data_IF_236585489751
#
_entry.id   IF_236585489751
#
_cell.length_a   1.000
_cell.length_b   1.000
_cell.length_c   1.000
_cell.angle_alpha   90.00
_cell.angle_beta   90.00
_cell.angle_gamma   90.00
#
_symmetry.space_group_name_H-M   'P 1'
#
loop_
_entity.id
_entity.type
_entity.pdbx_description
1 polymer ?
#
# COMPACT_ATOMS: atom_id res chain seq x y z
N UNK A 1 -6.41 18.31 2.08
CA UNK A 1 -7.27 17.41 1.20
C UNK A 1 -7.17 18.00 0.12
N UNK A 2 -6.25 16.51 -0.60
CA UNK A 2 -6.38 16.42 -1.80
C UNK A 2 -7.05 15.30 -2.67
N UNK A 3 -6.91 15.95 -3.96
CA UNK A 3 -7.67 15.08 -4.98
C UNK A 3 -7.65 13.73 -4.82
N UNK A 4 -8.04 12.67 -5.26
CA UNK A 4 -8.10 10.98 -5.22
C UNK A 4 -8.08 10.65 -6.71
N UNK A 5 -7.27 9.82 -6.87
CA UNK A 5 -7.04 9.11 -7.98
C UNK A 5 -6.93 8.01 -7.94
N UNK A 6 -7.89 6.81 -9.20
CA UNK A 6 -7.74 5.43 -9.04
C UNK A 6 -6.46 5.12 -9.91
N UNK A 7 -5.50 4.18 -9.64
CA UNK A 7 -4.17 3.81 -10.41
C UNK A 7 -4.50 3.17 -11.62
N UNK A 8 -5.31 2.79 -12.06
CA UNK A 8 -6.28 2.14 -13.24
C UNK A 8 -6.70 3.46 -13.66
N UNK A 9 -7.19 4.05 -13.14
CA UNK A 9 -7.56 5.69 -14.10
C UNK A 9 -6.64 6.03 -14.94
N UNK A 10 -5.18 6.14 -14.48
CA UNK A 10 -4.17 6.86 -14.60
C UNK A 10 -2.82 6.11 -15.52
N UNK A 11 -3.15 5.29 -16.24
CA UNK A 11 -2.34 4.18 -17.27
C UNK A 11 -1.11 5.67 -17.93
N UNK A 12 0.03 4.95 -17.87
CA UNK A 12 1.05 5.68 -18.78
C UNK A 12 1.30 4.81 -20.07
N UNK A 13 -0.48 5.36 -20.97
CA UNK A 13 0.03 4.99 -22.60
C UNK A 13 1.15 5.66 -23.46
N UNK A 14 1.52 6.35 -22.80
CA UNK A 14 2.85 6.75 -23.95
C UNK A 14 4.01 5.88 -23.66
N UNK A 15 3.69 5.02 -22.08
CA UNK A 15 4.76 4.15 -22.04
C UNK A 15 4.49 2.90 -22.53
N UNK A 16 3.22 2.51 -23.64
CA UNK A 16 2.65 1.60 -23.32
C UNK A 16 2.11 0.50 -22.27
N UNK A 17 1.60 1.07 -21.18
CA UNK A 17 0.95 0.83 -19.85
C UNK A 17 -0.31 1.21 -20.36
N UNK A 18 -1.50 -0.13 -19.50
CA UNK A 18 -2.56 -0.05 -19.19
C UNK A 18 -2.94 0.18 -18.47
N UNK A 19 -4.68 -0.05 -17.90
CA UNK A 19 -5.39 0.26 -16.16
C UNK A 19 -5.02 -1.25 -15.83
N UNK A 20 -4.29 -2.36 -16.26
CA UNK A 20 -4.44 -3.75 -15.73
C UNK A 20 -2.57 -3.78 -15.31
N UNK A 21 -2.01 -2.86 -15.66
CA UNK A 21 -0.65 -2.19 -14.71
C UNK A 21 -0.50 -1.00 -13.95
N UNK A 22 -1.29 0.06 -14.57
CA UNK A 22 -1.30 0.82 -13.42
C UNK A 22 -2.19 1.06 -12.36
N UNK A 23 -3.49 -0.41 -12.14
CA UNK A 23 -3.76 -0.14 -11.09
C UNK A 23 -2.77 -0.79 -9.82
N UNK A 24 -1.42 -1.32 -10.31
CA UNK A 24 -0.90 -1.86 -9.27
C UNK A 24 0.22 -0.65 -8.81
N UNK A 25 0.30 0.12 -9.47
CA UNK A 25 1.23 1.53 -9.11
C UNK A 25 2.99 1.01 -9.43
N UNK A 26 3.17 0.16 -10.77
CA UNK A 26 4.40 -0.31 -10.60
C UNK A 26 5.29 0.74 -11.20
N UNK A 27 6.30 0.97 -10.97
CA UNK A 27 7.43 1.59 -11.67
C UNK A 27 7.17 1.97 -13.33
N UNK A 28 7.33 3.24 -13.37
CA UNK A 28 6.97 3.30 -15.12
C UNK A 28 5.41 3.73 -15.52
N UNK A 29 4.42 2.94 -14.27
CA UNK A 29 2.67 2.95 -15.25
C UNK A 29 1.94 4.00 -14.90
N UNK A 30 2.24 4.45 -13.89
CA UNK A 30 1.40 6.11 -13.82
C UNK A 30 1.79 7.11 -14.69
N UNK A 31 0.54 7.49 -15.21
CA UNK A 31 1.00 8.65 -16.23
C UNK A 31 1.02 9.90 -15.14
N UNK A 32 2.15 10.78 -15.12
CA UNK A 32 2.54 11.80 -14.37
C UNK A 32 1.71 13.21 -14.08
N UNK A 33 1.25 13.37 -14.81
CA UNK A 33 -0.03 14.28 -15.31
C UNK A 33 -1.10 14.22 -15.02
N UNK A 34 -1.46 13.06 -14.76
CA UNK A 34 -2.83 12.82 -14.36
C UNK A 34 -2.78 12.45 -12.89
N UNK A 35 -1.69 12.52 -11.81
CA UNK A 35 -1.44 11.98 -10.73
C UNK A 35 -0.20 13.09 -9.93
N UNK A 36 0.30 13.59 -10.62
CA UNK A 36 0.78 14.95 -10.19
C UNK A 36 0.08 15.71 -8.97
N UNK A 37 0.32 15.88 -7.71
CA UNK A 37 -0.36 16.92 -6.83
C UNK A 37 -1.88 15.85 -5.96
N UNK A 38 -1.85 14.68 -6.45
CA UNK A 38 -3.55 13.64 -6.03
C UNK A 38 -3.01 13.23 -4.89
N UNK A 39 -3.64 11.85 -4.46
CA UNK A 39 -3.56 10.96 -3.65
C UNK A 39 -4.12 9.39 -4.72
N UNK A 40 -2.93 8.39 -4.74
CA UNK A 40 -3.32 7.78 -5.66
C UNK A 40 -3.75 6.82 -4.72
N UNK A 41 -4.60 5.40 -5.26
CA UNK A 41 -5.31 4.38 -4.93
C UNK A 41 -4.62 2.98 -5.86
N UNK A 42 -3.67 2.54 -5.17
CA UNK A 42 -3.29 1.17 -5.56
C UNK A 42 -3.86 -0.18 -5.05
N UNK A 43 -4.20 -0.92 -6.06
CA UNK A 43 -4.73 -2.26 -5.82
C UNK A 43 -3.81 -3.29 -4.78
N UNK A 44 -2.62 -3.16 -4.34
CA UNK A 44 -1.53 -3.90 -4.37
C UNK A 44 -0.62 -3.17 -3.25
N UNK A 45 -0.28 -3.87 -2.57
CA UNK A 45 1.26 -3.49 -1.63
C UNK A 45 2.36 -3.00 -2.59
N UNK A 46 2.73 -2.29 -3.00
CA UNK A 46 3.76 -2.23 -4.02
C UNK A 46 4.47 -0.82 -3.32
N UNK A 47 6.14 -0.58 -3.93
CA UNK A 47 6.88 0.28 -3.49
C UNK A 47 6.19 1.86 -3.95
N UNK A 48 6.08 2.91 -2.29
CA UNK A 48 5.35 3.66 -3.00
C UNK A 48 6.48 4.87 -3.80
N UNK A 49 7.47 4.43 -4.24
CA UNK A 49 8.57 5.03 -4.99
C UNK A 49 7.81 5.38 -6.83
N UNK A 50 6.77 4.81 -6.97
CA UNK A 50 6.19 5.16 -8.31
C UNK A 50 5.36 6.21 -8.26
N UNK A 51 4.66 6.40 -6.85
CA UNK A 51 3.68 7.49 -6.86
C UNK A 51 4.85 8.41 -6.57
N UNK A 52 6.36 8.67 -5.69
CA UNK A 52 7.05 9.53 -5.43
C UNK A 52 7.46 10.12 -6.72
N UNK A 53 8.12 9.19 -7.78
CA UNK A 53 8.50 10.03 -9.19
C UNK A 53 7.43 10.33 -9.97
N UNK A 54 6.10 9.89 -9.75
CA UNK A 54 4.88 10.37 -10.47
C UNK A 54 4.07 11.85 -9.66
N UNK A 55 4.82 12.19 -9.18
CA UNK A 55 4.46 13.65 -8.14
C UNK A 55 3.49 13.94 -7.04
N UNK A 56 3.34 12.40 -6.63
CA UNK A 56 1.93 12.19 -5.95
C UNK A 56 2.23 12.82 -4.81
N UNK A 57 1.24 13.75 -4.66
CA UNK A 57 0.78 14.32 -3.24
C UNK A 57 0.41 12.87 -1.83
N UNK A 58 0.52 12.11 -2.44
CA UNK A 58 0.53 10.52 -1.17
C UNK A 58 -0.08 9.56 -2.31
N UNK A 59 -0.32 8.12 -1.23
CA UNK A 59 -0.73 6.84 -1.77
C UNK A 59 -1.70 6.14 -0.61
N UNK A 60 -2.57 5.54 -1.39
CA UNK A 60 -3.20 4.76 -0.42
C UNK A 60 -2.90 3.25 -1.13
N UNK A 61 -2.32 1.76 -0.85
CA UNK A 61 -2.36 0.79 -1.01
C UNK A 61 -3.34 0.01 -0.46
N UNK A 62 -3.65 -1.29 -0.89
CA UNK A 62 -5.01 -2.40 -0.24
C UNK A 62 -4.18 -3.41 -0.46
N UNK A 63 -4.45 -4.20 0.78
CA UNK A 63 -4.56 -5.58 0.72
C UNK A 63 -4.62 -6.15 2.25
N UNK A 64 -4.66 -7.81 2.10
CA UNK A 64 -5.07 -8.25 3.39
C UNK A 64 -4.07 -9.30 4.22
N UNK A 65 -2.92 -8.74 3.24
CA UNK A 65 -1.36 -9.47 4.07
C UNK A 65 -0.70 -8.80 4.81
N UNK A 66 0.17 -9.24 5.95
CA UNK A 66 0.86 -8.61 6.29
C UNK A 66 0.97 -6.92 6.68
N UNK A 67 -0.33 -7.03 7.61
CA UNK A 67 -0.53 -5.89 8.74
C UNK A 67 -0.19 -5.90 9.95
N UNK A 68 0.65 -6.86 10.38
CA UNK A 68 1.55 -7.02 11.54
C UNK A 68 2.99 -5.55 11.75
N UNK A 69 2.58 -5.21 10.54
CA UNK A 69 4.33 -4.31 10.50
C UNK A 69 3.91 -2.82 9.83
N UNK A 70 3.92 -1.88 10.22
CA UNK A 70 4.24 -0.72 9.75
C UNK A 70 5.29 0.11 9.05
N UNK A 71 5.22 0.23 7.85
CA UNK A 71 6.51 1.30 7.33
C UNK A 71 6.92 2.54 7.21
N UNK A 72 7.45 2.97 7.16
CA UNK A 72 7.75 4.36 6.74
C UNK A 72 8.03 4.60 5.11
N UNK A 73 7.44 5.97 4.96
CA UNK A 73 7.63 6.59 3.80
C UNK A 73 7.46 7.93 3.69
N UNK A 74 8.32 8.40 2.57
CA UNK A 74 8.55 9.25 2.48
C UNK A 74 7.38 10.86 2.17
N UNK A 75 6.38 10.15 1.48
CA UNK A 75 5.06 11.03 1.29
C UNK A 75 4.01 10.51 1.97
N UNK A 76 2.80 11.11 2.28
CA UNK A 76 1.30 10.25 3.00
C UNK A 76 1.24 8.96 2.26
N UNK A 77 1.45 8.11 3.16
CA UNK A 77 0.78 6.90 2.62
C UNK A 77 0.12 6.17 3.69
N UNK A 78 -0.81 4.67 3.13
CA UNK A 78 -1.80 4.22 4.22
C UNK A 78 -1.93 3.20 3.56
N UNK A 79 -2.03 1.59 3.97
CA UNK A 79 -2.25 0.73 4.00
C UNK A 79 -3.40 -0.08 4.39
N UNK A 80 -4.49 -0.29 3.64
CA UNK A 80 -5.63 -0.15 3.70
C UNK A 80 -6.06 -1.86 3.43
N UNK A 81 -7.35 -2.68 4.27
CA UNK A 81 -7.61 -3.88 4.35
C UNK A 81 -8.41 -3.42 2.71
N UNK A 82 -8.55 -4.79 2.01
CA UNK A 82 -9.67 -4.92 0.58
C UNK A 82 -11.32 -4.22 0.88
N UNK A 83 -11.33 -4.57 2.35
CA UNK A 83 -12.98 -4.08 2.81
C UNK A 83 -12.69 -2.71 2.50
N UNK A 84 -12.26 -1.64 3.43
CA UNK A 84 -12.16 -0.63 3.26
C UNK A 84 -11.65 0.43 2.28
N UNK A 85 -10.51 -0.37 1.36
CA UNK A 85 -10.16 -0.12 0.01
C UNK A 85 -11.54 -0.51 -0.94
N UNK A 86 -12.10 -1.54 -0.98
CA UNK A 86 -13.33 -1.60 -1.70
C UNK A 86 -14.31 -0.09 -1.12
N UNK A 87 -14.99 0.66 -0.29
CA UNK A 87 -15.08 1.84 0.14
C UNK A 87 -14.81 2.61 -0.85
N UNK A 88 -13.29 3.39 -0.26
CA UNK A 88 -12.80 4.02 -1.04
C UNK A 88 -12.61 4.15 -2.17
N UNK A 89 -13.34 2.60 -3.57
CA UNK A 89 -12.96 2.72 -4.59
C UNK A 89 -14.61 2.99 -5.03
N UNK A 90 -15.48 2.58 -4.54
CA UNK A 90 -16.66 3.22 -3.81
C UNK A 90 -16.65 4.46 -4.17
N UNK A 91 -16.74 5.06 -3.24
CA UNK A 91 -16.19 6.43 -3.00
C UNK A 91 -15.98 7.45 -4.58
N UNK A 92 -14.56 6.32 -4.84
CA UNK A 92 -14.29 7.74 -6.20
C UNK A 92 -15.00 7.01 -7.19
N UNK A 93 -16.05 6.07 -7.25
CA UNK A 93 -16.74 5.92 -8.39
C UNK A 93 -18.19 6.34 -8.54
N UNK A 94 -18.33 7.47 -7.09
CA UNK A 94 -20.10 7.67 -6.66
C UNK A 94 -19.82 9.39 -6.68
N UNK A 95 -18.39 9.56 -6.86
CA UNK A 95 -18.30 11.37 -6.70
C UNK A 95 -17.49 12.06 -7.68
N UNK A 96 -17.84 13.12 -8.66
CA UNK A 96 -17.42 13.58 -9.51
C UNK A 96 -15.54 14.08 -9.30
N UNK A 97 -15.54 14.02 -7.92
CA UNK A 97 -14.18 14.87 -7.71
C UNK A 97 -14.09 14.36 -5.78
N UNK A 98 -13.50 13.26 -6.21
CA UNK A 98 -13.15 12.82 -4.91
C UNK A 98 -11.90 13.29 -4.38
N UNK A 99 -11.85 13.64 -2.47
CA UNK A 99 -10.86 14.54 -2.07
C UNK A 99 -10.98 13.48 -0.54
N UNK A 100 -9.97 13.93 -0.44
CA UNK A 100 -9.25 13.11 1.44
C UNK A 100 -8.12 13.51 1.59
N UNK A 101 -8.18 13.14 2.81
CA UNK A 101 -6.45 13.29 3.75
C UNK A 101 -6.05 12.43 4.48
N UNK A 102 -4.85 12.32 4.15
CA UNK A 102 -4.61 10.92 4.65
C UNK A 102 -3.61 11.24 6.23
N UNK A 103 -4.24 10.93 7.58
CA UNK A 103 -4.08 11.56 8.85
C UNK A 103 -2.68 10.81 9.05
N UNK A 104 -2.22 11.73 10.39
CA UNK A 104 -1.31 11.06 10.65
C UNK A 104 -1.24 9.84 11.60
N UNK A 105 -0.83 9.05 11.31
CA UNK A 105 0.09 7.56 12.05
C UNK A 105 -0.58 7.78 14.20
N UNK A 106 -1.80 7.29 14.46
CA UNK A 106 -1.91 7.44 16.30
C UNK A 106 -1.49 5.78 16.82
N UNK A 107 -1.26 5.89 17.78
CA UNK A 107 -0.65 4.76 18.78
C UNK A 107 -2.24 3.77 18.60
N UNK A 108 -2.40 2.62 18.78
CA UNK A 108 -3.34 1.98 19.18
C UNK A 108 -2.48 0.77 19.73
N UNK A 109 -3.78 -0.04 20.69
CA UNK A 109 -3.22 -1.20 21.52
C UNK A 109 -3.69 -2.52 21.18
N UNK A 110 -2.73 -3.28 20.34
CA UNK A 110 -3.15 -4.43 19.96
C UNK A 110 -3.86 -5.26 21.16
N UNK A 111 -5.13 -6.13 21.46
CA UNK A 111 -5.50 -6.69 22.71
C UNK A 111 -4.84 -8.41 22.43
N UNK A 112 -4.22 -8.67 21.21
CA UNK A 112 -3.86 -9.88 20.24
C UNK A 112 -2.36 -10.17 20.59
N UNK A 113 -1.68 -8.87 21.17
CA UNK A 113 -0.16 -9.09 21.32
C UNK A 113 0.35 -9.93 22.78
N UNK A 114 1.80 -10.34 22.75
CA UNK A 114 2.77 -10.51 21.10
C UNK A 114 1.97 -11.78 20.61
N UNK A 115 2.38 -11.22 19.34
CA UNK A 115 2.57 -12.16 18.46
C UNK A 115 3.55 -12.02 17.19
N UNK A 116 4.04 -13.37 16.85
CA UNK A 116 5.06 -13.56 15.92
C UNK A 116 4.47 -12.81 14.59
N UNK A 117 5.97 -12.04 14.48
CA UNK A 117 5.74 -10.94 13.22
C UNK A 117 5.84 -12.06 11.88
N UNK A 118 5.35 -11.64 10.93
CA UNK A 118 4.65 -12.40 9.44
C UNK A 118 6.67 -12.73 8.83
N UNK A 119 7.38 -11.52 8.97
CA UNK A 119 9.07 -12.20 8.06
C UNK A 119 10.06 -13.06 9.31
N UNK A 120 9.15 -13.27 10.50
CA UNK A 120 10.04 -14.00 11.70
C UNK A 120 10.24 -15.10 10.53
N UNK A 121 11.48 -15.51 10.77
CA UNK A 121 12.10 -16.54 10.13
C UNK A 121 11.26 -17.77 11.21
N UNK A 122 10.89 -19.40 10.70
CA UNK A 122 10.57 -19.91 11.05
C UNK A 122 11.44 -21.38 11.15
N UNK A 123 11.61 -22.16 11.62
CA UNK A 123 12.18 -23.16 12.00
C UNK A 123 11.59 -24.70 11.36
N UNK A 124 12.02 -25.90 10.91
CA UNK A 124 13.33 -26.28 11.82
C UNK A 124 14.53 -25.65 11.16
N UNK A 125 15.91 -25.89 11.87
CA UNK A 125 17.06 -25.90 11.64
C UNK A 125 17.19 -26.67 10.44
N UNK A 126 17.80 -26.34 8.75
CA UNK A 126 17.89 -27.29 8.29
C UNK A 126 19.28 -27.64 8.00
N UNK A 127 20.00 -27.66 8.84
CA UNK A 127 21.30 -28.41 9.05
C UNK A 127 20.59 -29.72 9.96
N UNK A 128 20.10 -29.39 11.00
CA UNK A 128 20.42 -29.93 11.95
C UNK A 128 18.79 -30.05 12.56
N UNK A 129 18.10 -31.04 12.12
CA UNK A 129 16.49 -30.70 13.08
C UNK A 129 16.32 -31.37 14.25
N UNK A 130 17.37 -31.74 15.09
CA UNK A 130 17.39 -31.90 16.79
C UNK A 130 17.31 -30.86 17.18
N UNK A 131 18.28 -29.85 16.77
CA UNK A 131 18.31 -28.61 17.54
C UNK A 131 16.97 -27.62 16.83
N UNK A 132 16.68 -27.48 18.13
CA UNK A 132 15.36 -26.10 18.08
C UNK A 132 15.77 -24.85 17.40
N UNK A 133 15.48 -24.00 16.36
CA UNK A 133 15.84 -22.67 15.97
C UNK A 133 14.84 -21.72 16.63
N UNK A 134 15.25 -20.44 16.95
CA UNK A 134 14.44 -19.35 17.27
C UNK A 134 14.05 -19.89 18.60
N UNK A 135 14.63 -19.64 20.04
CA UNK A 135 14.73 -19.15 21.51
C UNK A 135 13.83 -18.32 22.07
N UNK A 136 13.41 -17.17 21.32
CA UNK A 136 12.69 -15.99 22.12
C UNK A 136 11.95 -15.65 20.81
N UNK A 137 10.87 -15.06 21.27
CA UNK A 137 10.20 -14.19 20.43
C UNK A 137 10.45 -12.49 21.11
N UNK A 138 10.46 -11.91 20.65
CA UNK A 138 10.88 -10.44 21.05
C UNK A 138 9.64 -9.48 21.37
#
# INVERSE_FOLDING_TARGET
MFPLIYGGDAPNKTGGYDESKSRYCSLGTLDRNLVEGKIVVCDFQTDVTEAIVAGAAGTILQGDDFRDVAYNTPIAASYLTLHDGSEVETYLNSTRRPRGTILKTIVEKNELAPSVAFFSSRGPNAITSDILTVNCIV
#
